data_IF_449145251732
#
_entry.id   IF_449145251732
#
_cell.length_a   1.000
_cell.length_b   1.000
_cell.length_c   1.000
_cell.angle_alpha   90.00
_cell.angle_beta   90.00
_cell.angle_gamma   90.00
#
_symmetry.space_group_name_H-M   'P 1'
#
loop_
_entity.id
_entity.type
_entity.pdbx_description
1 polymer ?
#
# COMPACT_ATOMS: atom_id res chain seq x y z
N UNK A 1 -3.35 14.10 4.91
CA UNK A 1 -4.54 12.80 4.07
C UNK A 1 -3.63 11.53 4.52
N UNK A 2 -2.33 11.35 4.42
CA UNK A 2 -1.63 9.82 5.15
C UNK A 2 -1.78 9.22 6.24
N UNK A 3 -2.05 10.21 7.31
CA UNK A 3 -2.57 9.54 8.75
C UNK A 3 -4.09 9.39 8.77
N UNK A 4 -4.84 9.91 7.90
CA UNK A 4 -6.74 9.62 7.89
C UNK A 4 -6.33 7.90 6.98
N UNK A 5 -5.83 8.42 5.93
CA UNK A 5 -5.23 6.85 5.46
C UNK A 5 -4.46 5.54 5.85
N UNK A 6 -3.45 5.64 7.21
CA UNK A 6 -2.97 4.96 7.52
C UNK A 6 -4.51 4.40 8.29
N UNK A 7 -4.99 5.18 9.40
CA UNK A 7 -6.00 4.82 9.80
C UNK A 7 -7.33 3.90 9.52
N UNK A 8 -7.76 4.30 8.11
CA UNK A 8 -8.16 3.15 7.49
C UNK A 8 -7.70 1.95 6.95
N UNK A 9 -6.88 1.80 6.32
CA UNK A 9 -6.07 0.55 6.13
C UNK A 9 -5.95 -0.22 7.52
N UNK A 10 -5.28 0.46 8.53
CA UNK A 10 -5.50 -0.31 10.27
C UNK A 10 -7.12 -1.04 10.09
N UNK A 11 -7.76 -0.34 10.11
CA UNK A 11 -9.20 -0.76 10.36
C UNK A 11 -9.80 -2.21 9.30
N UNK A 12 -9.29 -1.87 8.34
CA UNK A 12 -9.42 -2.85 6.99
C UNK A 12 -8.45 -4.23 7.50
N UNK A 13 -7.28 -4.18 7.70
CA UNK A 13 -6.33 -5.02 8.43
C UNK A 13 -6.52 -5.62 9.65
N UNK A 14 -7.00 -4.91 10.81
CA UNK A 14 -7.45 -5.68 11.62
C UNK A 14 -8.83 -6.44 11.26
N UNK A 15 -9.77 -6.29 10.91
CA UNK A 15 -11.19 -7.07 10.31
C UNK A 15 -10.38 -8.35 9.76
N UNK A 16 -9.15 -8.12 8.65
CA UNK A 16 -8.62 -9.41 7.98
C UNK A 16 -8.10 -10.34 9.23
N UNK A 17 -7.46 -9.70 10.00
CA UNK A 17 -6.13 -10.37 10.62
C UNK A 17 -7.21 -10.81 11.83
N UNK A 18 -8.33 -10.98 12.24
CA UNK A 18 -9.41 -10.85 13.36
C UNK A 18 -9.95 -12.51 12.04
N UNK A 19 -10.66 -12.24 11.25
CA UNK A 19 -11.29 -13.13 10.39
C UNK A 19 -10.09 -13.89 9.60
N UNK A 20 -8.87 -14.14 10.11
CA UNK A 20 -7.70 -14.82 9.89
C UNK A 20 -7.49 -15.59 10.29
N UNK A 21 -7.01 -15.33 11.93
CA UNK A 21 -6.89 -16.31 12.48
C UNK A 21 -5.07 -15.58 12.66
N UNK A 22 -4.55 -14.00 12.31
CA UNK A 22 -3.50 -13.69 11.72
C UNK A 22 -2.77 -12.69 13.26
N UNK A 23 -1.61 -13.61 13.77
CA UNK A 23 -1.05 -12.39 14.55
C UNK A 23 -0.31 -11.25 13.66
N UNK A 24 -0.38 -10.59 13.67
CA UNK A 24 0.50 -8.55 13.27
C UNK A 24 1.35 -8.14 13.91
N UNK A 25 2.28 -8.89 14.40
CA UNK A 25 3.61 -8.43 14.61
C UNK A 25 4.38 -7.74 14.10
N UNK A 26 5.65 -7.36 14.59
CA UNK A 26 6.37 -6.35 13.34
C UNK A 26 6.98 -7.47 12.39
N UNK A 27 7.43 -8.57 12.11
CA UNK A 27 7.38 -9.01 10.90
C UNK A 27 6.90 -9.26 10.43
N UNK A 28 5.71 -9.37 10.73
CA UNK A 28 4.21 -9.65 10.23
C UNK A 28 4.18 -8.26 8.84
N UNK A 29 4.06 -7.24 9.19
CA UNK A 29 4.11 -6.10 8.50
C UNK A 29 5.09 -6.02 7.56
N UNK A 30 6.58 -6.87 7.86
CA UNK A 30 7.70 -6.65 6.39
C UNK A 30 7.46 -7.56 5.53
N UNK A 31 6.80 -9.03 6.49
CA UNK A 31 6.93 -10.40 5.68
C UNK A 31 5.85 -9.91 4.22
N UNK A 32 4.61 -9.20 5.11
CA UNK A 32 3.61 -9.24 4.06
C UNK A 32 3.84 -8.01 3.10
N UNK A 33 4.59 -6.58 3.36
CA UNK A 33 4.85 -5.46 2.22
C UNK A 33 5.35 -6.44 1.24
N UNK A 34 6.26 -7.71 1.62
CA UNK A 34 7.64 -8.04 0.62
C UNK A 34 6.53 -9.21 -0.28
N UNK A 35 5.41 -9.97 0.50
CA UNK A 35 4.48 -10.74 -0.73
C UNK A 35 3.75 -10.21 -1.50
N UNK A 36 2.88 -8.71 -0.93
CA UNK A 36 1.77 -7.58 -1.92
C UNK A 36 2.95 -7.27 -3.40
N UNK A 37 4.52 -6.75 -3.11
CA UNK A 37 5.49 -6.55 -3.70
C UNK A 37 5.26 -7.69 -4.98
N UNK A 38 5.46 -8.94 -4.13
CA UNK A 38 5.81 -10.01 -4.96
C UNK A 38 4.71 -10.37 -6.24
N UNK A 39 3.34 -10.24 -5.35
CA UNK A 39 2.28 -10.29 -6.39
C UNK A 39 1.70 -9.28 -7.48
N UNK A 40 2.31 -7.86 -6.90
CA UNK A 40 2.57 -6.76 -7.86
C UNK A 40 3.35 -7.39 -9.18
N UNK A 41 4.38 -7.93 -8.81
CA UNK A 41 5.07 -8.06 -9.72
C UNK A 41 5.23 -9.15 -10.72
N UNK A 42 4.24 -10.04 -10.26
CA UNK A 42 4.13 -11.11 -11.26
C UNK A 42 3.09 -10.40 -11.85
N UNK A 43 1.73 -9.31 -11.58
CA UNK A 43 0.84 -9.17 -12.68
C UNK A 43 1.44 -8.59 -13.55
N UNK A 44 2.51 -7.95 -13.26
CA UNK A 44 3.72 -6.71 -13.56
C UNK A 44 4.29 -7.56 -14.89
N UNK A 45 4.72 -8.67 -15.01
CA UNK A 45 5.52 -9.60 -15.85
C UNK A 45 4.39 -10.34 -16.76
N UNK A 46 3.16 -10.50 -16.01
CA UNK A 46 2.07 -10.75 -17.35
C UNK A 46 1.46 -9.76 -18.09
N UNK A 47 1.47 -8.43 -17.78
CA UNK A 47 1.19 -7.37 -18.57
C UNK A 47 2.43 -6.70 -19.27
N UNK A 48 3.68 -7.24 -18.99
CA UNK A 48 4.85 -6.78 -20.00
C UNK A 48 4.92 -8.15 -20.75
N UNK A 49 4.12 -9.17 -20.75
CA UNK A 49 4.54 -10.36 -22.01
C UNK A 49 5.90 -10.85 -21.42
N UNK A 50 6.37 -10.50 -20.28
CA UNK A 50 7.52 -11.88 -19.98
C UNK A 50 6.77 -13.00 -18.80
N UNK A 51 5.27 -13.08 -18.87
CA UNK A 51 4.84 -13.96 -18.31
C UNK A 51 3.72 -14.99 -19.11
N UNK A 52 3.12 -15.99 -18.78
CA UNK A 52 2.06 -16.72 -19.49
C UNK A 52 0.82 -16.16 -18.71
N UNK A 53 -0.07 -15.34 -20.14
CA UNK A 53 -1.52 -14.56 -19.75
C UNK A 53 -2.35 -15.50 -19.25
N UNK A 54 -1.96 -17.15 -19.56
CA UNK A 54 -2.99 -18.05 -19.42
C UNK A 54 -4.68 -18.30 -19.83
N UNK A 55 -4.49 -17.12 -20.78
CA UNK A 55 -5.77 -16.29 -21.39
C UNK A 55 -6.72 -15.60 -20.45
N UNK A 56 -6.25 -14.91 -19.66
CA UNK A 56 -7.13 -13.39 -19.15
C UNK A 56 -7.33 -12.62 -19.76
N UNK A 57 -8.59 -12.35 -20.46
CA UNK A 57 -8.29 -10.83 -20.88
C UNK A 57 -7.36 -9.84 -20.27
N UNK A 58 -6.83 -8.42 -21.23
CA UNK A 58 -5.78 -7.84 -20.73
C UNK A 58 -6.75 -6.56 -20.05
N UNK A 59 -7.88 -6.58 -19.32
CA UNK A 59 -8.67 -5.80 -18.73
C UNK A 59 -8.65 -6.23 -17.15
N UNK A 60 -8.47 -7.69 -16.93
CA UNK A 60 -8.64 -8.10 -15.98
C UNK A 60 -7.44 -8.16 -14.92
N UNK A 61 -6.34 -8.22 -16.29
CA UNK A 61 -4.91 -7.91 -15.61
C UNK A 61 -4.28 -6.53 -15.10
N UNK A 62 -5.60 -5.49 -15.82
CA UNK A 62 -5.48 -4.15 -15.48
C UNK A 62 -5.59 -4.10 -14.16
N UNK A 63 -7.08 -4.69 -14.06
CA UNK A 63 -7.44 -4.73 -12.43
C UNK A 63 -6.78 -5.08 -11.60
N UNK A 64 -6.06 -6.25 -12.12
CA UNK A 64 -5.06 -6.75 -10.60
C UNK A 64 -3.96 -6.11 -10.21
N UNK A 65 -3.63 -5.36 -11.37
CA UNK A 65 -2.80 -4.16 -11.26
C UNK A 65 -2.93 -3.11 -10.32
N UNK A 66 -4.37 -2.77 -10.67
CA UNK A 66 -4.24 -1.69 -9.54
C UNK A 66 -4.63 -1.82 -8.48
N UNK A 67 -5.39 -3.41 -8.00
CA UNK A 67 -5.43 -4.15 -7.06
C UNK A 67 -4.42 -4.19 -6.07
N UNK A 68 -3.33 -4.77 -6.50
CA UNK A 68 -1.73 -4.75 -6.29
C UNK A 68 -0.84 -3.81 -5.74
N UNK A 69 -1.74 -2.85 -6.45
CA UNK A 69 -0.44 -1.50 -6.32
C UNK A 69 -1.41 -0.66 -4.90
N UNK A 70 -2.92 -1.57 -4.93
CA UNK A 70 -3.14 -0.55 -3.92
C UNK A 70 -2.75 -1.48 -2.67
N UNK A 71 -3.16 -2.75 -2.23
CA UNK A 71 -2.38 -3.77 -1.49
C UNK A 71 -0.77 -3.50 -1.11
N UNK A 72 0.48 -3.21 -1.95
CA UNK A 72 1.25 -2.72 -1.66
C UNK A 72 1.47 -1.18 -1.32
N UNK A 73 0.70 0.31 -1.57
CA UNK A 73 -0.22 1.20 -1.00
C UNK A 73 -0.44 1.19 0.44
N UNK A 74 -1.01 -0.26 0.90
CA UNK A 74 -1.42 -0.18 1.92
C UNK A 74 -0.81 -0.77 3.02
N UNK A 75 0.07 -1.70 2.77
CA UNK A 75 0.66 -2.22 3.06
C UNK A 75 2.40 -1.25 3.71
N UNK A 76 2.66 -0.38 2.65
CA UNK A 76 3.79 0.69 3.42
C UNK A 76 3.12 1.25 4.23
N UNK A 77 1.53 1.74 4.33
CA UNK A 77 1.38 2.84 5.07
C UNK A 77 0.80 2.04 6.87
N UNK A 78 0.62 0.98 6.92
CA UNK A 78 0.45 -0.76 7.57
C UNK A 78 1.97 0.23 8.63
N UNK A 79 3.20 -0.60 7.47
CA UNK A 79 4.28 -0.88 8.15
C UNK A 79 4.76 0.27 8.79
N UNK A 80 4.63 1.96 8.01
CA UNK A 80 4.93 3.18 8.41
C UNK A 80 4.11 3.66 10.31
N UNK A 81 2.93 3.17 10.27
CA UNK A 81 2.43 2.86 11.21
C UNK A 81 2.36 2.21 12.99
N UNK A 82 2.85 1.24 12.39
CA UNK A 82 3.45 -0.38 13.04
C UNK A 82 4.91 0.50 14.02
N UNK A 83 5.87 1.03 12.97
CA UNK A 83 6.43 1.56 13.33
C UNK A 83 6.88 3.07 14.11
N UNK A 84 6.02 3.92 14.00
CA UNK A 84 5.31 5.28 14.44
C UNK A 84 6.16 6.02 13.42
N UNK A 85 6.40 5.66 12.48
CA UNK A 85 7.19 6.76 10.90
C UNK A 85 5.46 7.80 10.88
N UNK A 86 6.18 8.85 10.96
CA UNK A 86 5.72 10.03 10.19
C UNK A 86 6.07 9.72 8.82
N UNK A 87 5.32 9.98 7.87
CA UNK A 87 5.32 9.56 6.52
C UNK A 87 5.16 10.77 5.59
N UNK A 88 4.22 11.27 6.48
CA UNK A 88 4.32 13.13 5.41
C UNK A 88 5.34 13.69 5.57
N UNK A 89 5.89 13.51 7.06
CA UNK A 89 7.32 14.43 7.10
C UNK A 89 8.70 13.71 6.60
N UNK A 90 8.57 12.72 7.07
CA UNK A 90 9.78 11.85 5.82
C UNK A 90 9.86 12.20 4.06
N UNK A 91 8.36 12.44 3.60
CA UNK A 91 7.98 12.59 1.95
C UNK A 91 8.37 14.48 2.11
N UNK A 92 7.92 15.20 3.02
CA UNK A 92 8.19 16.68 2.82
C UNK A 92 9.58 17.02 2.77
N UNK A 93 10.54 16.03 3.73
CA UNK A 93 11.84 16.34 3.97
C UNK A 93 12.64 15.99 2.85
N UNK A 94 12.76 14.23 2.73
CA UNK A 94 13.57 13.73 1.32
C UNK A 94 12.90 14.14 -0.12
N UNK A 95 11.65 14.49 -0.13
CA UNK A 95 11.12 14.65 -1.49
C UNK A 95 10.61 16.04 -2.09
N UNK A 96 10.70 17.05 -0.61
CA UNK A 96 10.97 18.50 -0.47
C UNK A 96 9.26 18.81 -1.52
N UNK A 97 7.97 18.37 -1.24
CA UNK A 97 6.85 18.39 -1.10
C UNK A 97 5.83 17.55 -0.09
N UNK A 98 4.89 18.62 -0.12
CA UNK A 98 3.69 18.06 1.31
C UNK A 98 2.69 17.46 0.51
N UNK A 99 2.87 16.11 0.94
CA UNK A 99 1.28 14.98 0.39
C UNK A 99 0.47 15.99 0.91
N UNK A 100 0.14 16.69 1.57
CA UNK A 100 -1.25 16.85 2.07
C UNK A 100 -1.86 18.52 1.48
N UNK A 101 -1.09 18.44 0.43
CA UNK A 101 -0.98 19.83 -0.43
C UNK A 101 -0.71 21.39 0.58
N UNK A 102 -0.69 22.40 -0.31
CA UNK A 102 -0.51 23.66 0.98
C UNK A 102 -2.28 23.64 1.00
N UNK A 103 -2.54 23.26 2.16
CA UNK A 103 -3.42 23.71 2.50
C UNK A 103 -3.65 25.48 3.02
N UNK A 104 -3.88 26.35 2.37
CA UNK A 104 -3.53 28.03 2.34
C UNK A 104 -3.97 28.56 3.86
N UNK A 105 -2.79 28.64 4.53
CA UNK A 105 -3.50 29.16 5.61
C UNK A 105 -4.31 30.68 5.43
N UNK A 106 -5.54 30.65 5.08
CA UNK A 106 -6.32 31.63 5.25
C UNK A 106 -5.96 32.35 6.05
N UNK A 107 -5.34 33.38 5.44
CA UNK A 107 -5.17 34.60 6.91
C UNK A 107 -6.58 35.47 7.27
N UNK A 108 -7.50 34.96 8.65
CA UNK A 108 -8.22 35.96 8.92
C UNK A 108 -7.22 36.57 9.58
#
# INVERSE_FOLDING_TARGET
MLDRLKDQFEDASCRYAETNGVRRDPDWFLLKLHEELGELTQVWNKLTGRGRMHGRPEAELRQALADETADVLGHILLFARANRIDLAEAVERKWRFRPDGDAEKGHG
#
